data_IF_188752976925
#
_entry.id   IF_188752976925
#
_cell.length_a   1.000
_cell.length_b   1.000
_cell.length_c   1.000
_cell.angle_alpha   90.00
_cell.angle_beta   90.00
_cell.angle_gamma   90.00
#
_symmetry.space_group_name_H-M   'P 1'
#
loop_
_entity.id
_entity.type
_entity.pdbx_description
1 polymer ?
#
# COMPACT_ATOMS: atom_id res chain seq x y z
N UNK A 1 8.47 -1.36 1.10
CA UNK A 1 8.69 -0.28 0.54
C UNK A 1 7.78 0.64 1.08
N UNK A 2 7.34 2.11 1.39
CA UNK A 2 6.66 3.02 1.71
C UNK A 2 6.17 4.24 0.54
N UNK A 3 4.89 3.75 0.04
CA UNK A 3 4.28 5.02 -0.67
C UNK A 3 3.49 6.00 -0.07
N UNK A 4 3.78 7.16 -0.34
CA UNK A 4 3.51 8.54 0.30
C UNK A 4 2.83 9.51 -0.67
N UNK A 5 2.73 10.58 -0.68
CA UNK A 5 1.86 11.49 -0.67
C UNK A 5 2.40 12.95 -0.03
N UNK A 6 2.54 13.77 -1.11
CA UNK A 6 2.48 15.03 -0.32
C UNK A 6 1.24 15.83 0.18
N UNK A 7 1.05 17.26 0.86
CA UNK A 7 -0.50 17.38 1.15
C UNK A 7 -1.33 17.72 0.07
N UNK A 8 -1.31 18.09 -1.20
CA UNK A 8 -1.73 18.85 -2.05
C UNK A 8 -2.28 17.69 -3.12
N UNK A 9 -2.05 15.75 -3.11
CA UNK A 9 -1.69 14.99 -3.78
C UNK A 9 -3.07 14.40 -3.96
N UNK A 10 -4.18 13.47 -4.00
CA UNK A 10 -5.07 12.85 -4.03
C UNK A 10 -4.50 11.75 -3.09
N UNK A 11 -5.55 11.18 -1.26
CA UNK A 11 -5.22 10.53 -0.55
C UNK A 11 -4.74 8.98 -1.22
N UNK A 12 -5.66 8.82 -2.48
CA UNK A 12 -5.74 7.23 -3.31
C UNK A 12 -4.60 7.34 -4.17
N UNK A 13 -3.16 8.15 -4.60
CA UNK A 13 -2.23 8.20 -5.38
C UNK A 13 -1.36 7.32 -4.46
N UNK A 14 -0.95 7.15 -3.49
CA UNK A 14 -0.09 6.05 -3.07
C UNK A 14 -0.76 4.33 -3.25
N UNK A 15 -1.98 4.51 -3.26
CA UNK A 15 -2.74 3.21 -3.08
C UNK A 15 -2.56 3.02 -5.01
N UNK A 16 -2.53 3.51 -5.94
CA UNK A 16 -2.46 3.17 -7.16
C UNK A 16 -1.02 2.72 -7.09
N UNK A 17 0.01 3.69 -6.75
CA UNK A 17 1.60 3.43 -6.98
C UNK A 17 1.54 1.89 -6.46
N UNK A 18 1.13 2.06 -4.81
CA UNK A 18 1.42 0.19 -4.36
C UNK A 18 0.79 -0.77 -5.37
N UNK A 19 -0.65 -0.55 -5.69
CA UNK A 19 -1.06 -2.09 -6.32
C UNK A 19 0.26 -2.36 -7.73
N UNK A 20 0.23 -1.06 -8.57
CA UNK A 20 0.82 -1.49 -9.95
C UNK A 20 2.56 -2.03 -9.13
N UNK A 21 3.21 -1.68 -8.07
CA UNK A 21 3.60 -2.49 -7.34
C UNK A 21 3.82 -3.99 -6.95
N UNK A 22 2.61 -3.73 -6.23
CA UNK A 22 2.34 -5.36 -5.61
C UNK A 22 1.97 -6.24 -7.00
N UNK A 23 1.55 -5.86 -8.22
CA UNK A 23 1.27 -6.62 -9.14
C UNK A 23 2.93 -6.89 -10.31
N UNK A 24 3.50 -5.70 -10.19
CA UNK A 24 4.71 -6.28 -10.48
C UNK A 24 5.62 -7.09 -9.66
N UNK A 25 5.67 -6.81 -8.39
CA UNK A 25 6.06 -8.08 -7.36
C UNK A 25 5.52 -9.34 -7.53
N UNK A 26 4.23 -9.41 -8.17
CA UNK A 26 3.30 -10.51 -8.37
C UNK A 26 3.92 -11.61 -9.26
N UNK A 27 4.23 -10.66 -10.50
CA UNK A 27 4.66 -10.94 -11.73
C UNK A 27 6.19 -11.59 -11.81
N UNK A 28 6.48 -11.25 -10.73
CA UNK A 28 8.33 -12.02 -10.29
C UNK A 28 8.27 -12.93 -9.60
N UNK A 29 7.05 -13.48 -9.36
CA UNK A 29 6.82 -14.68 -8.20
C UNK A 29 7.03 -14.21 -6.81
N UNK A 30 6.73 -13.34 -6.43
CA UNK A 30 7.11 -12.75 -5.05
C UNK A 30 5.80 -12.18 -4.27
N UNK A 31 5.65 -12.44 -3.23
CA UNK A 31 4.48 -12.33 -2.39
C UNK A 31 4.56 -10.89 -1.82
N UNK A 32 3.31 -9.96 -1.69
CA UNK A 32 3.49 -8.93 -1.01
C UNK A 32 2.24 -8.68 -0.47
N UNK A 33 2.16 -7.56 0.83
CA UNK A 33 0.89 -7.40 1.15
C UNK A 33 1.20 -5.71 1.79
N UNK A 34 -0.76 -5.53 1.76
CA UNK A 34 -0.33 -3.42 1.90
C UNK A 34 -0.82 -3.67 3.22
N UNK A 35 -0.22 -2.84 4.28
CA UNK A 35 -0.50 -2.19 5.47
C UNK A 35 -0.76 -1.28 5.61
N UNK A 36 -2.12 -0.37 5.67
CA UNK A 36 -2.66 0.79 6.25
C UNK A 36 -2.71 1.41 7.32
N UNK A 37 -2.42 -0.07 8.52
CA UNK A 37 -2.32 0.32 9.92
C UNK A 37 -0.94 1.23 10.18
N UNK A 38 -0.35 1.59 9.53
CA UNK A 38 1.15 1.85 10.33
C UNK A 38 1.19 3.10 9.80
N UNK A 39 -0.02 4.26 9.57
CA UNK A 39 -0.43 5.31 8.11
C UNK A 39 -0.32 6.24 9.93
N UNK A 40 -1.45 5.97 10.67
CA UNK A 40 -1.72 6.87 12.30
C UNK A 40 -0.74 6.63 13.27
N UNK A 41 0.18 5.13 13.13
CA UNK A 41 1.47 5.09 13.96
C UNK A 41 2.19 6.13 13.97
N UNK A 42 3.00 6.25 12.18
CA UNK A 42 3.73 6.70 12.01
C UNK A 42 3.50 8.53 12.26
N UNK A 43 2.27 9.04 11.98
CA UNK A 43 2.03 10.47 12.84
C UNK A 43 2.43 10.92 14.08
N UNK A 44 2.43 10.06 14.79
CA UNK A 44 3.36 10.06 16.40
C UNK A 44 4.90 10.15 16.23
N UNK A 45 5.26 9.29 15.95
CA UNK A 45 6.76 8.84 15.58
C UNK A 45 7.71 9.56 14.88
N UNK A 46 7.89 10.95 15.77
CA UNK A 46 9.12 11.90 14.68
C UNK A 46 10.31 11.03 14.93
N UNK A 47 10.92 10.78 15.68
CA UNK A 47 11.96 9.95 15.68
C UNK A 47 11.66 8.74 14.57
N UNK A 48 10.87 7.70 14.35
CA UNK A 48 11.08 7.05 12.90
C UNK A 48 10.74 7.63 11.57
N UNK A 49 10.51 8.32 11.68
CA UNK A 49 10.53 9.37 10.16
C UNK A 49 11.63 9.75 10.18
N UNK A 50 11.95 10.36 11.30
CA UNK A 50 13.78 11.06 11.26
C UNK A 50 14.89 9.85 10.71
N UNK A 51 14.81 8.82 11.48
CA UNK A 51 15.46 7.50 10.80
C UNK A 51 15.33 7.29 9.48
N UNK A 52 14.35 6.87 9.08
CA UNK A 52 13.73 6.60 7.46
C UNK A 52 13.84 7.50 6.65
N UNK A 53 14.48 9.17 6.79
CA UNK A 53 14.40 10.30 6.08
C UNK A 53 12.81 9.90 5.92
N UNK A 54 11.58 9.70 6.21
CA UNK A 54 10.46 9.93 6.05
C UNK A 54 9.78 11.58 5.83
N UNK A 55 9.40 12.30 4.90
CA UNK A 55 9.25 13.56 5.09
C UNK A 55 7.89 14.02 6.30
N UNK A 56 8.25 15.01 7.16
CA UNK A 56 7.08 15.42 8.25
C UNK A 56 6.08 15.71 7.38
N UNK A 57 5.70 16.14 6.50
CA UNK A 57 4.79 16.81 5.25
C UNK A 57 3.55 15.68 4.98
N UNK A 58 4.63 14.39 5.29
CA UNK A 58 3.03 12.81 4.64
C UNK A 58 2.39 12.94 5.37
N UNK A 59 1.25 13.05 4.63
CA UNK A 59 -0.23 12.98 5.75
C UNK A 59 -1.03 11.80 5.58
N UNK A 60 -0.72 11.07 4.44
CA UNK A 60 -1.14 9.76 4.21
C UNK A 60 -0.34 8.81 3.19
N UNK A 61 -0.37 7.53 2.80
CA UNK A 61 0.63 6.33 2.58
C UNK A 61 0.02 5.13 2.48
N UNK A 62 1.00 4.25 2.31
CA UNK A 62 0.39 2.99 2.42
C UNK A 62 1.69 2.56 2.56
N UNK A 63 1.90 1.39 3.74
CA UNK A 63 3.18 0.18 3.38
C UNK A 63 3.01 -0.95 2.61
N UNK A 64 3.67 -1.32 1.73
CA UNK A 64 3.94 -2.44 1.31
C UNK A 64 5.39 -3.51 1.49
N UNK A 65 4.85 -4.45 2.11
CA UNK A 65 6.01 -5.44 2.20
C UNK A 65 5.99 -6.46 0.97
N UNK A 66 7.45 -6.76 0.89
CA UNK A 66 7.95 -8.03 -0.32
C UNK A 66 8.28 -9.00 0.66
N UNK A 67 7.99 -10.40 0.10
CA UNK A 67 8.86 -11.85 0.16
C UNK A 67 8.31 -12.50 -0.66
N UNK A 68 9.22 -14.08 -0.54
CA UNK A 68 9.08 -15.03 -1.14
C UNK A 68 7.93 -15.61 -0.39
N UNK A 69 7.00 -15.96 -0.80
CA UNK A 69 5.41 -16.94 -0.12
C UNK A 69 5.89 -18.29 0.15
N UNK A 70 5.96 -18.75 1.53
CA UNK A 70 6.03 -19.91 1.80
C UNK A 70 4.60 -20.29 1.34
N UNK A 71 3.52 -20.18 1.17
CA UNK A 71 2.40 -21.04 0.53
C UNK A 71 2.03 -20.31 -0.83
N UNK A 72 1.65 -21.27 -1.18
CA UNK A 72 0.95 -20.37 -2.33
C UNK A 72 -0.28 -21.03 -2.65
N UNK A 73 -1.27 -19.72 -2.44
CA UNK A 73 -2.74 -19.65 -1.87
C UNK A 73 -3.12 -19.57 -3.78
N UNK A 74 -3.90 -20.34 -3.78
CA UNK A 74 -4.52 -20.93 -5.50
C UNK A 74 -6.11 -20.12 -5.30
N UNK A 75 -6.54 -20.07 -4.13
CA UNK A 75 -8.09 -19.21 -4.24
C UNK A 75 -8.19 -17.83 -3.71
N UNK A 76 -8.27 -16.52 -5.19
CA UNK A 76 -8.84 -16.07 -4.24
C UNK A 76 -10.22 -16.08 -4.06
N UNK A 77 -10.83 -14.61 -3.55
CA UNK A 77 -12.07 -14.36 -3.15
C UNK A 77 -12.89 -13.82 -4.66
N UNK A 78 -13.60 -14.74 -5.27
CA UNK A 78 -14.62 -14.78 -6.13
C UNK A 78 -15.86 -13.55 -5.81
N UNK A 79 -15.31 -12.69 -6.31
CA UNK A 79 -16.25 -11.47 -5.69
C UNK A 79 -17.21 -10.78 -7.12
N UNK A 80 -18.88 -9.85 -6.84
CA UNK A 80 -19.54 -10.16 -8.15
C UNK A 80 -19.87 -8.43 -7.83
N UNK A 81 -20.18 -8.35 -8.69
CA UNK A 81 -20.84 -6.64 -8.45
C UNK A 81 -21.79 -6.82 -8.02
N UNK A 82 -22.79 -6.01 -6.54
CA UNK A 82 -23.45 -5.89 -6.21
C UNK A 82 -24.94 -5.23 -6.75
N UNK A 83 -24.45 -4.47 -7.46
CA UNK A 83 -25.41 -3.56 -8.65
C UNK A 83 -24.34 -2.96 -9.78
N UNK A 84 -24.92 -2.45 -10.70
CA UNK A 84 -24.40 -1.55 -12.02
C UNK A 84 -25.59 -0.88 -12.67
N UNK A 85 -25.33 0.11 -12.29
CA UNK A 85 -26.02 1.63 -12.66
C UNK A 85 -25.55 1.99 -14.28
N UNK A 86 -26.30 1.80 -15.35
CA UNK A 86 -25.92 2.86 -16.41
C UNK A 86 -26.82 4.12 -16.47
N UNK A 87 -26.26 4.99 -15.87
CA UNK A 87 -27.13 6.85 -15.76
C UNK A 87 -26.18 7.43 -17.08
#
# INVERSE_FOLDING_TARGET
>A
MYFYNKGYADPADPYIAATYAMIAAHSLGLGCCMIGSIVPFLKSMKKLKAKYNIPAESKDGIFLVFGYPEYKFQKAVKRTFAEVNYT
#
